data_IF_770943121596
#
_entry.id   IF_770943121596
#
_cell.length_a   1.000
_cell.length_b   1.000
_cell.length_c   1.000
_cell.angle_alpha   90.00
_cell.angle_beta   90.00
_cell.angle_gamma   90.00
#
_symmetry.space_group_name_H-M   'P 1'
#
loop_
_entity.id
_entity.type
_entity.pdbx_description
1 polymer ?
#
# COMPACT_ATOMS: atom_id res chain seq x y z
N UNK A 1 -18.09 5.80 -9.18
CA UNK A 1 -18.32 5.65 -8.08
C UNK A 1 -16.82 6.22 -6.66
N UNK A 2 -17.26 7.05 -6.28
CA UNK A 2 -16.43 8.10 -4.89
C UNK A 2 -15.67 6.63 -4.40
N UNK A 3 -14.78 5.85 -4.77
CA UNK A 3 -14.14 4.78 -3.96
C UNK A 3 -12.72 5.41 -2.80
N UNK A 4 -13.55 6.47 -1.67
CA UNK A 4 -12.48 6.87 -0.96
C UNK A 4 -12.60 6.18 0.57
N UNK A 5 -11.78 5.82 1.12
CA UNK A 5 -11.43 5.56 2.60
C UNK A 5 -10.84 6.37 3.51
N UNK A 6 -11.31 6.73 4.38
CA UNK A 6 -10.72 7.60 5.74
C UNK A 6 -10.22 6.46 6.66
N UNK A 7 -9.11 6.36 6.91
CA UNK A 7 -8.85 6.06 8.24
C UNK A 7 -8.32 6.96 9.07
N UNK A 8 -8.92 6.95 10.66
CA UNK A 8 -8.80 8.14 11.34
C UNK A 8 -7.80 7.76 12.13
N UNK A 9 -7.36 9.17 12.74
CA UNK A 9 -6.14 9.74 13.41
C UNK A 9 -5.72 8.58 14.47
N UNK A 10 -4.83 8.74 15.22
CA UNK A 10 -4.20 7.85 15.91
C UNK A 10 -4.46 6.01 15.70
N UNK A 11 -4.46 5.65 13.89
CA UNK A 11 -5.22 3.97 13.50
C UNK A 11 -3.69 3.59 13.48
N UNK A 12 -3.58 2.22 13.50
CA UNK A 12 -2.38 1.81 12.87
C UNK A 12 -2.74 1.17 11.62
N UNK A 13 -1.95 1.18 10.68
CA UNK A 13 -2.31 0.94 9.13
C UNK A 13 -1.21 -0.42 9.02
N UNK A 14 -1.54 -1.39 8.58
CA UNK A 14 -0.43 -2.61 7.74
C UNK A 14 -0.59 -2.67 6.50
N UNK A 15 0.60 -2.25 6.15
CA UNK A 15 0.82 -2.34 4.58
C UNK A 15 1.11 -3.42 3.83
N UNK A 16 0.18 -4.64 3.41
CA UNK A 16 0.74 -6.02 2.92
C UNK A 16 1.00 -6.55 1.71
N UNK A 17 2.30 -6.13 1.30
CA UNK A 17 2.58 -6.80 0.22
C UNK A 17 2.81 -7.71 -0.30
N UNK A 18 1.74 -8.74 -1.34
CA UNK A 18 1.42 -10.28 -1.69
C UNK A 18 2.02 -10.47 -2.35
N UNK A 19 2.39 -11.52 -2.39
CA UNK A 19 3.18 -11.98 -4.10
C UNK A 19 4.36 -11.85 -4.34
N UNK A 20 5.15 -11.57 -3.03
CA UNK A 20 6.50 -12.30 -2.98
C UNK A 20 6.57 -13.63 -2.57
N UNK A 21 7.25 -14.19 -3.50
CA UNK A 21 7.38 -15.82 -3.30
C UNK A 21 7.41 -16.28 -1.75
N UNK A 22 6.31 -16.68 -1.17
CA UNK A 22 6.50 -17.82 0.06
C UNK A 22 6.48 -16.47 1.33
N UNK A 23 6.86 -15.09 1.17
CA UNK A 23 7.06 -14.65 2.42
C UNK A 23 6.30 -13.06 2.05
N UNK A 24 4.74 -12.85 2.81
CA UNK A 24 4.31 -11.27 2.01
C UNK A 24 5.07 -10.14 3.15
N UNK A 25 5.26 -8.97 2.51
CA UNK A 25 6.22 -7.93 3.22
C UNK A 25 5.01 -6.92 3.94
N UNK A 26 5.38 -7.03 5.23
CA UNK A 26 4.34 -6.30 6.00
C UNK A 26 5.19 -5.24 6.37
N UNK A 27 4.41 -3.86 6.46
CA UNK A 27 5.08 -2.62 6.88
C UNK A 27 3.72 -2.34 8.12
N UNK A 28 3.94 -1.48 8.78
CA UNK A 28 2.48 -1.13 9.84
C UNK A 28 3.43 0.47 10.19
N UNK A 29 2.35 1.40 9.96
CA UNK A 29 2.74 2.88 10.38
C UNK A 29 1.50 3.32 11.07
N UNK A 30 1.54 4.37 11.96
CA UNK A 30 0.81 4.72 12.58
C UNK A 30 0.15 6.43 11.72
N UNK A 31 -1.30 6.78 12.39
CA UNK A 31 -1.68 7.92 11.77
C UNK A 31 -1.78 8.83 12.14
N UNK A 32 -1.13 9.93 12.25
CA UNK A 32 -0.93 11.22 12.58
C UNK A 32 -2.29 11.84 12.86
N UNK A 33 -2.32 11.82 11.31
CA UNK A 33 -3.70 12.77 11.05
C UNK A 33 -4.35 12.31 9.84
N UNK A 34 -6.09 12.39 9.96
CA UNK A 34 -7.37 10.97 9.31
C UNK A 34 -6.32 11.10 7.82
N UNK A 35 -6.08 9.87 7.57
CA UNK A 35 -5.49 9.57 6.08
C UNK A 35 -6.43 9.31 5.11
N UNK A 36 -6.80 10.00 4.25
CA UNK A 36 -7.35 9.31 2.78
C UNK A 36 -7.21 8.42 1.69
N UNK A 37 -7.48 7.30 1.94
CA UNK A 37 -7.13 6.27 1.13
C UNK A 37 -7.57 6.33 -0.34
N UNK A 38 -7.49 6.31 -1.71
CA UNK A 38 -8.61 6.42 -2.89
C UNK A 38 -8.01 4.74 -3.30
N UNK A 39 -8.97 4.27 -4.24
CA UNK A 39 -9.25 3.65 -4.58
C UNK A 39 -7.81 3.70 -6.35
N UNK A 40 -7.55 3.09 -6.69
CA UNK A 40 -6.51 3.11 -8.05
C UNK A 40 -5.27 4.31 -7.55
N UNK A 41 -5.18 4.69 -6.07
CA UNK A 41 -3.90 5.31 -6.02
C UNK A 41 -2.74 4.90 -6.29
N UNK A 42 -1.95 5.20 -6.24
CA UNK A 42 -0.25 5.47 -5.73
C UNK A 42 0.32 5.90 -4.85
N UNK A 43 0.84 4.41 -3.92
CA UNK A 43 1.28 5.30 -2.68
C UNK A 43 3.09 5.08 -2.77
N UNK A 44 3.87 5.71 -2.13
CA UNK A 44 5.22 5.38 -2.29
C UNK A 44 5.46 4.94 -0.54
N UNK A 45 6.17 3.94 -0.48
CA UNK A 45 6.51 3.16 0.88
C UNK A 45 7.83 2.97 0.72
N UNK A 46 9.09 3.11 1.63
CA UNK A 46 10.35 2.41 1.65
C UNK A 46 10.79 2.49 0.19
N UNK A 47 10.50 3.50 -0.78
CA UNK A 47 11.13 3.47 -1.90
C UNK A 47 10.41 2.77 -3.07
N UNK A 48 9.39 2.27 -2.56
CA UNK A 48 8.64 1.54 -3.70
C UNK A 48 7.13 2.45 -4.02
N UNK A 49 6.60 2.45 -5.02
CA UNK A 49 5.83 2.67 -5.48
C UNK A 49 4.41 1.77 -6.20
N UNK A 50 2.90 1.64 -5.16
CA UNK A 50 2.29 1.07 -4.59
C UNK A 50 0.80 1.29 -5.51
N UNK A 51 0.36 0.69 -6.14
CA UNK A 51 -1.12 0.69 -6.25
C UNK A 51 -2.38 0.24 -5.41
N UNK A 52 -3.00 1.27 -5.06
CA UNK A 52 -4.12 0.66 -4.35
C UNK A 52 -5.10 -0.32 -5.31
N UNK A 53 -5.70 -1.41 -4.22
CA UNK A 53 -7.00 -2.20 -5.30
C UNK A 53 -7.84 -0.84 -5.38
N UNK A 54 -8.50 -1.36 -7.08
CA UNK A 54 -9.63 -0.24 -7.56
C UNK A 54 -10.61 -0.81 -6.23
N UNK A 55 -11.57 -1.22 -5.94
CA UNK A 55 -12.74 -2.07 -5.19
C UNK A 55 -12.71 -1.57 -3.98
N UNK A 56 -11.85 -2.21 -3.14
CA UNK A 56 -11.35 -1.78 -1.64
C UNK A 56 -10.27 -1.94 -1.47
N UNK A 57 -9.57 -0.41 -1.00
CA UNK A 57 -8.40 -0.24 -1.07
C UNK A 57 -7.70 -0.22 0.34
N UNK A 58 -8.89 -0.87 1.57
CA UNK A 58 -8.33 -0.96 2.51
C UNK A 58 -9.70 -1.82 3.08
N UNK A 59 -9.22 -2.67 4.41
CA UNK A 59 -10.02 -3.35 5.32
C UNK A 59 -9.48 -3.23 6.35
N UNK A 60 -10.99 -2.83 7.32
CA UNK A 60 -10.66 -3.01 8.58
C UNK A 60 -10.70 -3.97 9.02
N UNK A 61 -9.24 -4.55 9.90
CA UNK A 61 -9.35 -5.47 10.56
C UNK A 61 -10.34 -5.99 12.16
N UNK A 62 -9.43 -4.52 13.11
CA UNK A 62 -10.05 -4.19 14.00
C UNK A 62 -10.48 -3.20 14.54
N UNK A 63 -10.56 -2.75 15.51
CA UNK A 63 -10.99 -1.37 16.14
C UNK A 63 -9.65 -0.64 15.93
N UNK A 64 -9.04 0.36 15.25
CA UNK A 64 -8.39 1.16 15.15
C UNK A 64 -6.90 0.62 14.23
N UNK A 65 -6.98 -0.38 14.09
CA UNK A 65 -6.06 -1.53 12.85
C UNK A 65 -7.07 -1.42 11.67
N UNK A 66 -6.31 -1.02 10.64
CA UNK A 66 -6.67 -1.11 9.22
C UNK A 66 -5.47 -1.48 8.40
N UNK A 67 -5.67 -2.69 7.42
CA UNK A 67 -4.85 -2.93 6.33
C UNK A 67 -5.04 -2.54 4.53
N UNK A 68 -4.17 -1.87 4.20
CA UNK A 68 -4.08 -1.70 2.44
C UNK A 68 -3.02 -2.97 1.93
N UNK A 69 -4.08 -4.06 1.13
CA UNK A 69 -3.09 -4.76 0.44
C UNK A 69 -2.80 -4.34 -1.21
N UNK A 70 -1.68 -4.76 -1.38
CA UNK A 70 -0.89 -4.26 -1.98
C UNK A 70 -0.38 -5.54 -2.97
N UNK A 71 -1.11 -5.87 -4.41
CA UNK A 71 -0.30 -6.85 -5.06
C UNK A 71 1.26 -6.63 -5.66
N UNK A 72 1.81 -7.50 -5.63
CA UNK A 72 3.55 -7.14 -6.12
C UNK A 72 3.19 -6.93 -8.08
N UNK A 73 2.34 -7.46 -8.29
CA UNK A 73 1.63 -7.16 -10.09
C UNK A 73 1.27 -5.80 -9.95
N UNK A 74 1.02 -4.88 -9.15
CA UNK A 74 0.74 -3.87 -8.93
C UNK A 74 1.85 -2.93 -8.40
N UNK A 75 2.60 -3.08 -8.16
CA UNK A 75 4.11 -2.48 -7.56
C UNK A 75 5.15 -2.22 -8.28
N UNK A 76 5.73 -0.97 -8.10
CA UNK A 76 7.12 -0.81 -8.91
C UNK A 76 7.87 -0.46 -8.06
N UNK A 77 9.50 -0.80 -8.07
CA UNK A 77 10.90 -0.16 -7.35
C UNK A 77 11.10 1.17 -8.23
N UNK A 78 11.22 1.64 -7.10
CA UNK A 78 11.79 3.19 -7.63
C UNK A 78 13.24 3.19 -7.72
N UNK A 79 14.12 3.55 -8.90
CA UNK A 79 15.68 3.41 -8.44
C UNK A 79 15.61 4.90 -9.24
N UNK A 80 16.51 5.57 -8.71
CA UNK A 80 17.13 7.09 -9.43
C UNK A 80 15.78 8.02 -9.90
N UNK A 81 15.84 7.67 -11.55
CA UNK A 81 14.84 9.01 -11.93
C UNK A 81 13.63 7.48 -12.82
N UNK A 82 13.78 6.26 -12.13
CA UNK A 82 12.87 5.09 -13.52
C UNK A 82 12.48 4.09 -12.74
N UNK A 83 11.36 3.95 -12.80
CA UNK A 83 10.30 2.82 -12.42
C UNK A 83 10.69 1.46 -13.03
N UNK A 84 10.59 0.45 -12.54
CA UNK A 84 10.48 -1.29 -12.83
C UNK A 84 9.92 -2.05 -11.90
N UNK A 85 8.95 -3.00 -12.76
CA UNK A 85 8.21 -4.17 -12.16
C UNK A 85 8.94 -5.32 -11.24
N UNK A 86 10.49 -5.10 -11.10
CA UNK A 86 10.98 -6.12 -10.51
C UNK A 86 11.96 -5.49 -10.41
N UNK A 87 12.51 -5.88 -9.16
CA UNK A 87 14.13 -5.58 -9.04
C UNK A 87 15.77 -5.62 -9.97
N UNK A 88 15.43 -7.08 -10.24
CA UNK A 88 16.66 -7.41 -11.13
C UNK A 88 15.63 -6.65 -12.82
N UNK A 89 14.87 -6.19 -13.06
CA UNK A 89 14.52 -4.92 -13.89
C UNK A 89 15.77 -3.49 -14.10
N UNK A 90 15.44 -3.54 -12.19
CA UNK A 90 16.65 -2.26 -11.98
C UNK A 90 18.04 -2.48 -12.11
N UNK A 91 18.42 -3.90 -12.14
CA UNK A 91 20.13 -3.67 -12.15
C UNK A 91 20.93 -3.77 -13.15
#
# INVERSE_FOLDING_TARGET
MNNKFIIPEGSIVKFELRGVGGNDIIKTAEVYENMEVLSNAILLIDKGLYCTDNIKPVEKIKENEFKIIIWLQDAYVVKGRYFYNSISEAD
#
